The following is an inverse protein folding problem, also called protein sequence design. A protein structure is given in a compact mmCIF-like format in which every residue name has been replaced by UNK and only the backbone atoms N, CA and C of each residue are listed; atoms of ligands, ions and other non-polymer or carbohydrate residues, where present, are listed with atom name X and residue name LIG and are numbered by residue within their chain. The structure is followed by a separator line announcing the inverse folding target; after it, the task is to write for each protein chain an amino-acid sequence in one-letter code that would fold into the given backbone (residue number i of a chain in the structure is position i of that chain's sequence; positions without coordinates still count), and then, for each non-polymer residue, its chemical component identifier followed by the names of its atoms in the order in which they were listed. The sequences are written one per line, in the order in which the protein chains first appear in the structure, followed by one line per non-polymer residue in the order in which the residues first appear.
data_IF_030050386586
#
_entry.id   IF_030050386586
#
_cell.length_a   1.000
_cell.length_b   1.000
_cell.length_c   1.000
_cell.angle_alpha   90.00
_cell.angle_beta   90.00
_cell.angle_gamma   90.00
#
_symmetry.space_group_name_H-M   'P 1'
#
loop_
_entity.id
_entity.type
_entity.pdbx_description
1 polymer ?
#
# COMPACT_ATOMS: atom_id res chain seq x y z
N UNK A 1 -10.12 -37.23 -14.13
CA UNK A 1 -9.83 -36.03 -13.41
C UNK A 1 -11.28 -35.07 -13.36
N UNK A 2 -11.37 -34.06 -12.21
CA UNK A 2 -12.23 -33.58 -11.55
C UNK A 2 -12.02 -32.70 -12.45
N UNK A 3 -13.33 -31.89 -13.18
CA UNK A 3 -14.15 -30.53 -14.19
C UNK A 3 -13.57 -29.84 -12.89
N UNK A 4 -12.87 -28.62 -13.91
CA UNK A 4 -12.42 -26.90 -12.63
C UNK A 4 -14.00 -26.97 -12.26
N UNK A 5 -14.08 -26.52 -11.18
CA UNK A 5 -15.09 -25.51 -10.30
C UNK A 5 -15.36 -24.64 -10.82
N UNK A 6 -16.69 -24.32 -11.92
CA UNK A 6 -17.21 -22.98 -12.11
C UNK A 6 -16.58 -21.97 -10.93
N UNK A 7 -16.23 -20.77 -11.21
CA UNK A 7 -15.86 -19.78 -9.70
C UNK A 7 -17.25 -18.67 -10.10
N UNK A 8 -17.60 -19.13 -8.97
CA UNK A 8 -18.73 -17.57 -8.43
C UNK A 8 -18.35 -16.26 -9.42
N UNK A 9 -19.37 -15.48 -9.53
CA UNK A 9 -19.14 -14.31 -10.63
C UNK A 9 -20.40 -13.26 -9.84
N UNK A 10 -19.76 -12.15 -9.94
CA UNK A 10 -21.17 -10.68 -9.74
C UNK A 10 -20.72 -9.32 -10.40
N UNK A 11 -21.85 -8.80 -10.60
CA UNK A 11 -21.52 -7.76 -11.55
C UNK A 11 -21.01 -6.39 -10.73
N UNK A 12 -20.69 -5.90 -11.04
CA UNK A 12 -19.28 -4.65 -10.89
C UNK A 12 -19.66 -3.43 -11.11
N UNK A 13 -19.26 -2.06 -11.43
CA UNK A 13 -19.37 -0.96 -11.38
C UNK A 13 -18.01 -0.91 -12.52
N UNK A 14 -16.97 -1.96 -12.47
CA UNK A 14 -15.97 -2.39 -13.49
C UNK A 14 -16.26 -3.31 -14.19
N UNK A 15 -17.43 -3.89 -14.06
CA UNK A 15 -17.68 -5.18 -14.57
C UNK A 15 -17.67 -6.58 -14.41
N UNK A 16 -18.21 -7.53 -15.09
CA UNK A 16 -18.30 -8.68 -14.13
C UNK A 16 -17.16 -9.24 -13.35
N UNK A 17 -16.93 -9.50 -12.40
CA UNK A 17 -16.10 -9.62 -11.29
C UNK A 17 -16.07 -11.05 -11.10
N UNK A 18 -15.13 -11.92 -11.04
CA UNK A 18 -14.69 -13.31 -10.47
C UNK A 18 -14.28 -13.78 -9.33
N UNK A 19 -15.34 -14.20 -7.81
CA UNK A 19 -14.74 -14.46 -6.95
C UNK A 19 -13.76 -15.99 -6.50
N UNK A 20 -12.58 -15.50 -5.84
CA UNK A 20 -11.22 -16.21 -6.03
C UNK A 20 -11.87 -16.90 -4.96
N UNK A 21 -11.92 -18.49 -4.66
CA UNK A 21 -11.95 -19.08 -3.13
C UNK A 21 -10.50 -18.82 -2.78
N UNK A 22 -10.80 -18.30 -1.12
CA UNK A 22 -9.58 -18.08 -0.79
C UNK A 22 -9.60 -16.78 -0.56
N UNK A 23 -9.67 -15.64 -1.36
CA UNK A 23 -8.99 -14.55 -1.39
C UNK A 23 -10.42 -13.21 -1.42
N UNK A 24 -10.41 -12.62 0.18
CA UNK A 24 -11.05 -11.78 0.33
C UNK A 24 -11.21 -10.34 -0.36
N UNK A 25 -12.26 -9.69 -1.08
CA UNK A 25 -11.97 -9.00 -1.65
C UNK A 25 -11.91 -7.73 -1.17
N UNK A 26 -11.26 -6.64 -1.34
CA UNK A 26 -10.95 -5.32 -0.64
C UNK A 26 -11.98 -4.73 -0.90
N UNK A 27 -12.76 -4.43 0.67
CA UNK A 27 -13.92 -3.01 0.51
C UNK A 27 -13.23 -2.50 0.42
N UNK A 28 -14.91 -1.12 -0.04
CA UNK A 28 -14.67 0.48 -0.34
C UNK A 28 -14.31 1.22 0.73
N UNK A 29 -14.66 0.78 2.16
CA UNK A 29 -14.32 1.31 3.38
C UNK A 29 -12.41 1.31 3.81
N UNK A 30 -11.99 -0.41 3.13
CA UNK A 30 -10.48 -0.48 3.16
C UNK A 30 -9.67 0.04 2.56
N UNK A 31 -10.28 0.42 1.01
CA UNK A 31 -9.12 1.23 0.17
C UNK A 31 -9.54 2.68 0.58
N UNK A 32 -10.50 3.26 1.26
CA UNK A 32 -10.37 4.79 1.88
C UNK A 32 -9.08 5.19 2.94
N UNK A 33 -9.86 3.89 3.77
CA UNK A 33 -8.72 4.41 5.00
C UNK A 33 -7.43 3.83 4.29
N UNK A 34 -6.99 3.12 3.58
CA UNK A 34 -5.34 3.13 3.33
C UNK A 34 -5.29 4.74 2.39
N UNK A 35 -6.39 4.91 1.72
CA UNK A 35 -5.82 6.61 1.08
C UNK A 35 -5.92 7.44 1.72
N UNK A 36 -6.10 7.47 2.99
CA UNK A 36 -6.44 8.70 4.03
C UNK A 36 -5.23 8.29 4.29
N UNK A 37 -4.31 7.24 4.94
CA UNK A 37 -3.11 6.55 5.43
C UNK A 37 -2.11 7.40 4.48
N UNK A 38 -1.99 7.27 2.90
CA UNK A 38 -1.16 7.34 1.82
C UNK A 38 -0.10 8.52 2.51
N UNK A 39 -1.18 9.76 2.65
CA UNK A 39 -0.85 11.07 2.82
C UNK A 39 0.73 11.62 4.00
N UNK A 40 0.19 10.71 4.80
CA UNK A 40 1.15 10.25 6.03
C UNK A 40 2.01 9.53 6.04
N UNK A 41 2.27 8.56 5.09
CA UNK A 41 3.19 7.84 4.90
C UNK A 41 4.81 8.41 4.04
N UNK A 42 6.01 8.22 4.86
CA UNK A 42 6.72 8.62 4.00
C UNK A 42 6.99 7.96 2.61
N UNK A 43 6.96 8.95 2.27
CA UNK A 43 7.66 8.66 0.39
C UNK A 43 9.13 8.28 -0.06
N UNK A 44 9.79 8.47 0.87
CA UNK A 44 11.18 7.46 1.16
C UNK A 44 11.44 7.32 2.50
N UNK A 45 12.33 6.32 2.48
CA UNK A 45 12.71 5.73 3.69
C UNK A 45 13.67 6.49 4.78
N UNK A 46 12.89 7.04 5.67
CA UNK A 46 13.72 8.06 6.68
C UNK A 46 15.22 7.75 6.54
N UNK A 47 16.14 8.35 6.35
CA UNK A 47 17.81 8.32 6.58
C UNK A 47 17.70 8.41 8.15
N UNK A 48 18.58 7.27 8.52
CA UNK A 48 19.60 7.55 9.80
C UNK A 48 20.46 8.68 9.64
N UNK A 49 19.64 10.07 11.09
CA UNK A 49 20.16 10.93 11.27
C UNK A 49 21.86 10.97 12.50
N UNK A 50 22.67 11.06 12.10
CA UNK A 50 24.01 11.51 13.79
C UNK A 50 23.72 12.42 14.02
N UNK A 51 23.14 12.44 14.95
CA UNK A 51 22.70 13.25 15.93
C UNK A 51 24.08 13.34 16.93
N UNK A 52 24.67 14.28 17.10
CA UNK A 52 25.49 14.80 17.86
C UNK A 52 26.27 16.04 18.05
N UNK A 53 27.88 16.05 18.55
CA UNK A 53 28.19 17.14 18.51
C UNK A 53 28.76 17.43 16.97
N UNK A 54 28.80 16.97 16.24
CA UNK A 54 29.60 17.35 15.12
C UNK A 54 28.09 17.27 13.51
N UNK A 55 27.17 16.80 14.09
CA UNK A 55 25.70 16.52 13.22
C UNK A 55 26.30 16.78 12.04
N UNK A 56 26.83 15.97 10.95
CA UNK A 56 27.32 16.02 9.29
C UNK A 56 26.32 15.86 8.98
N UNK A 57 24.92 15.79 9.17
CA UNK A 57 24.02 15.66 8.68
C UNK A 57 23.04 17.15 8.68
N UNK A 58 23.57 18.16 9.22
CA UNK A 58 22.84 19.48 9.62
C UNK A 58 23.96 19.95 8.06
N UNK A 59 25.24 19.58 8.40
CA UNK A 59 25.91 20.44 7.44
C UNK A 59 25.80 20.18 6.20
N UNK A 60 25.07 18.93 6.05
CA UNK A 60 25.04 18.48 4.28
C UNK A 60 23.46 18.62 4.17
N UNK A 61 22.73 19.20 4.29
CA UNK A 61 21.51 19.74 4.30
C UNK A 61 20.69 19.17 2.87
N UNK A 62 21.63 19.11 2.34
CA UNK A 62 21.50 18.88 0.67
C UNK A 62 21.55 17.57 0.24
N UNK A 63 21.70 16.29 1.15
CA UNK A 63 21.68 14.98 1.03
C UNK A 63 20.53 14.50 2.05
N UNK A 64 19.32 15.52 2.66
CA UNK A 64 18.65 15.19 3.02
C UNK A 64 17.33 14.92 2.58
N UNK A 65 17.02 15.67 1.57
CA UNK A 65 15.96 15.64 0.43
C UNK A 65 16.59 14.08 -0.46
#
# INVERSE_FOLDING_TARGET
MSAPNRLDSEATQCGEQTLIPGVRPVSLHERLMLRMAQPLAPAKAQKPMTIGLFDEDARNQLSLF
#
